data_IF_070403215418
#
_entry.id   IF_070403215418
#
_cell.length_a   1.000
_cell.length_b   1.000
_cell.length_c   1.000
_cell.angle_alpha   90.00
_cell.angle_beta   90.00
_cell.angle_gamma   90.00
#
_symmetry.space_group_name_H-M   'P 1'
#
loop_
_entity.id
_entity.type
_entity.pdbx_description
1 polymer ?
#
# COMPACT_ATOMS: atom_id res chain seq x y z
N UNK A 1 16.72 -43.01 27.70
CA UNK A 1 17.57 -41.83 28.26
C UNK A 1 15.93 -41.90 29.55
N UNK A 2 15.04 -40.70 28.88
CA UNK A 2 14.16 -40.46 29.98
C UNK A 2 12.86 -41.30 30.05
N UNK A 3 12.71 -42.39 29.34
CA UNK A 3 11.59 -43.44 30.10
C UNK A 3 12.73 -44.39 30.93
N UNK A 4 13.97 -44.64 30.98
CA UNK A 4 14.98 -45.26 31.72
C UNK A 4 15.23 -44.73 33.00
N UNK A 5 14.93 -43.22 32.86
CA UNK A 5 14.81 -42.42 34.30
C UNK A 5 13.51 -42.51 35.56
N UNK A 6 12.65 -43.18 34.50
CA UNK A 6 11.12 -43.57 35.13
C UNK A 6 10.86 -42.40 35.47
N UNK A 7 10.77 -41.10 34.42
CA UNK A 7 10.04 -40.08 34.76
C UNK A 7 8.66 -39.85 34.59
N UNK A 8 7.72 -39.12 35.34
CA UNK A 8 6.65 -39.74 35.40
C UNK A 8 5.72 -38.79 34.24
N UNK A 9 5.26 -38.95 32.77
CA UNK A 9 4.54 -38.96 32.10
C UNK A 9 5.90 -37.83 30.92
N UNK A 10 6.51 -38.54 30.15
CA UNK A 10 7.95 -38.24 29.46
C UNK A 10 7.42 -37.76 28.27
N UNK A 11 8.27 -36.40 27.81
CA UNK A 11 7.71 -35.82 26.44
C UNK A 11 7.68 -36.43 25.18
N UNK A 12 6.94 -36.47 24.41
CA UNK A 12 7.14 -37.00 23.19
C UNK A 12 7.97 -36.15 22.14
N UNK A 13 8.91 -36.56 21.52
CA UNK A 13 9.65 -35.77 20.67
C UNK A 13 8.75 -36.06 19.07
N UNK A 14 8.43 -35.02 18.81
CA UNK A 14 7.87 -35.01 17.07
C UNK A 14 8.19 -33.81 16.41
N UNK A 15 8.50 -34.56 15.08
CA UNK A 15 9.14 -33.91 14.00
C UNK A 15 8.32 -33.38 13.21
N UNK A 16 8.29 -32.50 12.90
CA UNK A 16 7.63 -31.69 11.84
C UNK A 16 8.16 -31.05 10.46
N UNK A 17 7.51 -31.41 9.28
CA UNK A 17 8.09 -30.96 7.83
C UNK A 17 8.37 -29.42 8.10
N UNK A 18 9.36 -28.86 7.23
CA UNK A 18 9.37 -27.76 7.21
C UNK A 18 8.26 -27.07 5.73
N UNK A 19 7.90 -25.93 6.35
CA UNK A 19 7.37 -25.19 5.60
C UNK A 19 7.70 -24.25 5.02
N UNK A 20 7.20 -24.68 3.14
CA UNK A 20 8.24 -24.21 2.23
C UNK A 20 7.03 -22.93 1.79
N UNK A 21 7.40 -21.82 1.15
CA UNK A 21 7.10 -20.44 0.70
C UNK A 21 7.33 -20.30 -0.69
N UNK A 22 6.49 -20.36 -1.55
CA UNK A 22 6.62 -19.93 -3.28
C UNK A 22 7.40 -18.18 -2.74
N UNK A 23 8.06 -18.14 -4.29
CA UNK A 23 8.30 -16.56 -4.34
C UNK A 23 9.10 -15.96 -3.12
N UNK A 24 9.85 -16.90 -2.06
CA UNK A 24 10.50 -16.09 -0.90
C UNK A 24 11.95 -17.10 -0.82
N UNK A 25 12.56 -16.53 0.01
CA UNK A 25 13.66 -17.19 0.72
C UNK A 25 14.08 -16.71 2.01
N UNK A 26 13.91 -18.61 2.50
CA UNK A 26 13.85 -18.71 4.02
C UNK A 26 15.08 -19.11 4.02
N UNK A 27 16.42 -19.94 3.22
CA UNK A 27 17.50 -20.61 3.60
C UNK A 27 18.60 -19.28 4.08
N UNK A 28 19.34 -19.80 5.87
CA UNK A 28 19.96 -18.71 6.09
C UNK A 28 21.11 -18.21 5.28
N UNK A 29 21.46 -19.12 4.46
CA UNK A 29 22.78 -19.09 3.76
C UNK A 29 22.66 -18.18 2.46
N UNK A 30 21.47 -17.63 2.13
CA UNK A 30 21.28 -16.91 0.92
C UNK A 30 20.89 -15.63 1.59
N UNK A 31 20.17 -15.74 2.84
CA UNK A 31 19.99 -14.43 3.70
C UNK A 31 21.09 -13.90 3.95
N UNK A 32 22.12 -14.38 4.47
CA UNK A 32 23.38 -13.66 5.16
C UNK A 32 24.17 -13.17 3.52
N UNK A 33 23.96 -13.94 2.85
CA UNK A 33 24.05 -13.56 1.39
C UNK A 33 23.94 -12.36 1.38
N UNK A 34 22.74 -12.26 0.89
CA UNK A 34 22.15 -10.77 0.83
C UNK A 34 22.02 -9.81 1.78
N UNK A 35 22.74 -9.84 2.81
CA UNK A 35 22.89 -8.84 3.65
C UNK A 35 24.33 -8.22 3.29
N UNK A 36 25.45 -9.38 3.68
CA UNK A 36 26.73 -9.24 3.25
C UNK A 36 27.05 -8.26 1.84
N UNK A 37 26.06 -8.62 0.86
CA UNK A 37 26.50 -8.26 -0.54
C UNK A 37 25.64 -6.79 -0.85
N UNK A 38 25.28 -6.24 0.36
CA UNK A 38 23.96 -5.28 0.71
C UNK A 38 22.92 -4.78 -0.18
N UNK A 39 22.60 -6.05 -0.71
CA UNK A 39 20.85 -5.94 -1.84
C UNK A 39 19.95 -5.97 -0.39
N UNK A 40 20.32 -6.03 0.91
CA UNK A 40 19.31 -6.07 1.42
C UNK A 40 19.81 -4.93 2.28
N UNK A 41 19.13 -4.38 4.02
CA UNK A 41 19.36 -3.49 4.59
C UNK A 41 19.97 -4.56 5.80
N UNK A 42 19.53 -5.74 6.12
CA UNK A 42 19.63 -6.06 7.30
C UNK A 42 18.48 -7.64 7.26
N UNK A 43 18.55 -8.00 8.11
CA UNK A 43 17.76 -9.39 8.38
C UNK A 43 16.33 -8.89 9.05
N UNK A 44 16.17 -7.37 9.07
CA UNK A 44 14.43 -6.48 9.24
C UNK A 44 14.36 -5.92 8.02
N UNK A 45 15.19 -6.48 6.96
CA UNK A 45 14.56 -5.97 5.52
C UNK A 45 13.22 -6.76 5.16
N UNK A 46 12.18 -5.56 4.55
CA UNK A 46 10.88 -5.56 4.25
C UNK A 46 10.41 -6.46 3.33
N UNK A 47 11.71 -6.95 2.50
CA UNK A 47 11.66 -7.93 1.68
C UNK A 47 11.93 -10.07 2.13
N UNK A 48 12.62 -9.85 2.85
CA UNK A 48 12.57 -10.89 3.93
C UNK A 48 11.21 -11.59 4.90
N UNK A 49 11.26 -12.67 4.59
CA UNK A 49 10.33 -13.17 5.75
C UNK A 49 10.84 -13.36 6.84
N UNK A 50 11.65 -13.05 7.57
CA UNK A 50 11.98 -13.12 8.55
C UNK A 50 11.01 -12.50 9.71
N UNK A 51 10.59 -12.88 10.89
CA UNK A 51 9.96 -12.72 12.18
C UNK A 51 10.08 -10.80 12.33
N UNK A 52 11.42 -10.59 12.16
CA UNK A 52 11.66 -9.02 12.26
C UNK A 52 11.25 -8.01 10.97
N UNK A 53 11.36 -8.62 9.93
CA UNK A 53 11.14 -8.37 8.81
C UNK A 53 9.71 -8.38 8.51
N UNK A 54 8.92 -9.49 8.70
CA UNK A 54 7.63 -9.50 8.47
C UNK A 54 6.98 -8.16 9.58
N UNK A 55 7.16 -8.22 10.74
CA UNK A 55 7.05 -6.99 11.44
C UNK A 55 7.42 -5.38 11.44
N UNK A 56 8.75 -4.90 10.51
CA UNK A 56 9.17 -3.91 10.21
C UNK A 56 8.11 -3.30 8.73
N UNK A 57 7.52 -4.57 7.64
CA UNK A 57 6.70 -4.31 7.39
C UNK A 57 5.03 -4.53 7.96
N UNK A 58 4.46 -4.30 8.38
CA UNK A 58 3.74 -4.41 9.26
C UNK A 58 2.49 -5.29 9.39
N UNK A 59 3.09 -6.82 8.91
CA UNK A 59 2.45 -7.75 9.45
C UNK A 59 2.16 -8.30 10.81
N UNK A 60 0.85 -8.16 11.07
CA UNK A 60 0.08 -8.81 12.38
C UNK A 60 0.38 -10.24 12.84
N UNK A 61 0.61 -10.16 14.11
CA UNK A 61 0.55 -11.70 14.77
C UNK A 61 -0.72 -12.75 14.51
N UNK A 62 -2.01 -11.95 14.58
CA UNK A 62 -3.02 -12.28 14.33
C UNK A 62 -2.66 -12.93 12.45
N UNK A 63 -2.14 -12.74 11.73
CA UNK A 63 -2.24 -12.48 10.34
C UNK A 63 -1.45 -13.85 10.31
N UNK A 64 -0.32 -13.83 10.81
CA UNK A 64 0.62 -14.84 10.75
C UNK A 64 0.02 -15.86 11.30
N UNK A 65 -0.75 -16.07 12.81
CA UNK A 65 -1.07 -17.17 13.16
C UNK A 65 -2.34 -17.74 12.25
N UNK A 66 -3.22 -16.87 11.68
CA UNK A 66 -4.19 -17.24 10.87
C UNK A 66 -3.88 -18.14 9.36
N UNK A 67 -2.50 -17.66 9.08
CA UNK A 67 -1.76 -18.27 7.87
C UNK A 67 -1.31 -19.66 8.33
N UNK A 68 -0.64 -19.77 9.18
CA UNK A 68 -0.51 -21.24 10.06
C UNK A 68 -1.43 -21.95 9.99
N UNK A 69 -2.86 -21.75 10.93
CA UNK A 69 -3.73 -22.70 10.52
C UNK A 69 -3.84 -22.96 9.30
N UNK A 70 -4.68 -22.11 8.41
CA UNK A 70 -4.57 -22.38 7.08
C UNK A 70 -3.77 -23.95 6.30
N UNK A 71 -2.16 -23.24 6.46
CA UNK A 71 -1.28 -24.18 5.77
C UNK A 71 -1.24 -25.48 6.67
N UNK A 72 -2.06 -25.71 7.80
CA UNK A 72 -1.80 -26.70 8.66
C UNK A 72 -0.10 -27.04 9.38
N UNK A 73 -0.06 -28.16 9.95
CA UNK A 73 0.84 -28.94 10.81
C UNK A 73 1.22 -29.98 9.53
N UNK A 74 2.01 -30.44 9.39
CA UNK A 74 2.21 -31.67 8.44
C UNK A 74 3.41 -32.48 8.76
N UNK A 75 3.81 -33.62 8.57
CA UNK A 75 4.83 -34.74 9.04
C UNK A 75 5.43 -34.76 7.45
N UNK A 76 4.34 -34.46 6.55
CA UNK A 76 5.30 -34.73 4.93
C UNK A 76 5.33 -33.02 4.07
N UNK A 77 6.24 -33.12 3.84
CA UNK A 77 7.02 -31.63 3.26
C UNK A 77 5.43 -30.90 2.25
N UNK A 78 5.48 -29.85 2.89
CA UNK A 78 4.17 -28.46 2.23
C UNK A 78 4.82 -27.87 1.57
N UNK A 79 4.51 -27.07 0.66
CA UNK A 79 4.45 -25.83 0.30
C UNK A 79 3.22 -25.21 0.23
N UNK A 80 3.20 -23.55 0.47
CA UNK A 80 1.90 -23.27 0.53
C UNK A 80 2.76 -21.65 -0.29
N UNK A 81 1.40 -21.16 -0.91
CA UNK A 81 1.94 -20.12 -1.47
C UNK A 81 1.93 -18.55 -0.98
N UNK A 82 3.37 -17.47 -0.88
CA UNK A 82 3.45 -16.59 -0.26
C UNK A 82 1.93 -15.79 -0.40
N UNK A 83 1.35 -15.64 -1.68
CA UNK A 83 -0.01 -14.81 -1.70
C UNK A 83 -1.11 -15.47 -0.56
N UNK A 84 -0.91 -16.60 -0.25
CA UNK A 84 -1.58 -17.32 0.90
C UNK A 84 -1.83 -16.41 2.15
N UNK A 85 -0.34 -15.88 2.47
CA UNK A 85 -0.01 -15.43 3.53
C UNK A 85 -0.04 -13.71 3.31
N UNK A 86 -0.19 -13.10 2.09
CA UNK A 86 -0.11 -11.92 1.78
C UNK A 86 -2.18 -11.74 2.10
N UNK A 87 -3.03 -12.81 0.95
CA UNK A 87 -4.40 -12.75 1.82
C UNK A 87 -4.80 -12.78 3.05
N UNK A 88 -4.21 -13.22 4.23
CA UNK A 88 -4.30 -12.87 5.25
C UNK A 88 -4.09 -11.90 5.99
N UNK A 89 -2.84 -11.38 6.13
CA UNK A 89 -3.05 -9.59 6.63
C UNK A 89 -3.78 -8.96 5.96
N UNK A 90 -4.03 -9.11 4.56
CA UNK A 90 -5.27 -8.38 3.90
C UNK A 90 -6.58 -7.90 4.65
N UNK A 91 -7.21 -9.00 4.97
CA UNK A 91 -8.24 -9.64 5.47
C UNK A 91 -8.01 -9.12 7.22
N UNK A 92 -6.90 -9.46 7.82
CA UNK A 92 -7.23 -8.47 9.15
C UNK A 92 -7.02 -7.19 8.96
N UNK A 93 -6.32 -6.63 8.25
CA UNK A 93 -5.99 -4.64 8.35
C UNK A 93 -7.72 -4.43 7.46
N UNK A 94 -8.58 -4.68 6.72
CA UNK A 94 -9.71 -4.39 6.10
C UNK A 94 -10.16 -4.14 7.16
N UNK A 95 -10.57 -4.51 8.64
CA UNK A 95 -11.09 -4.06 9.45
C UNK A 95 -10.81 -2.90 10.47
N UNK A 96 -9.16 -3.44 10.50
CA UNK A 96 -8.54 -2.64 10.94
C UNK A 96 -7.94 -1.04 10.92
N UNK A 97 -7.34 -0.97 9.34
CA UNK A 97 -6.74 -0.08 8.88
C UNK A 97 -7.58 1.09 8.74
N UNK A 98 -6.70 2.41 8.85
CA UNK A 98 -8.12 3.35 8.34
C UNK A 98 -7.33 3.70 7.30
N UNK A 99 -8.67 4.56 6.32
CA UNK A 99 -8.70 4.50 4.72
C UNK A 99 -8.10 5.77 4.43
N UNK A 100 -7.10 6.18 3.54
CA UNK A 100 -6.77 7.33 3.70
C UNK A 100 -6.33 7.64 2.53
N UNK A 101 -6.28 9.05 2.04
CA UNK A 101 -5.67 9.33 0.80
C UNK A 101 -4.49 9.89 0.78
N UNK A 102 -3.67 9.03 -0.47
CA UNK A 102 -1.75 9.24 -0.15
C UNK A 102 -2.23 9.21 -1.85
N UNK A 103 -1.37 10.01 -2.38
CA UNK A 103 -0.98 10.54 -4.04
C UNK A 103 0.41 9.85 -3.90
N UNK A 104 1.09 9.04 -5.16
CA UNK A 104 2.19 8.70 -4.45
C UNK A 104 3.38 9.16 -5.80
N UNK A 105 2.49 9.06 -7.02
CA UNK A 105 3.10 10.22 -8.01
C UNK A 105 2.53 11.44 -8.30
N UNK A 106 2.64 12.24 -7.81
CA UNK A 106 1.63 13.56 -7.54
C UNK A 106 1.48 14.27 -8.79
N UNK A 107 0.47 14.60 -9.31
CA UNK A 107 0.74 16.10 -10.16
C UNK A 107 -0.43 17.35 -9.97
N UNK A 108 -0.23 17.84 -9.97
CA UNK A 108 -1.00 19.31 -9.18
C UNK A 108 -2.54 19.81 -10.14
N UNK A 109 -3.46 20.07 -9.53
CA UNK A 109 -4.59 19.82 -9.89
C UNK A 109 -5.44 21.24 -9.33
N UNK A 110 -5.42 22.61 -10.35
CA UNK A 110 -6.05 23.15 -10.29
C UNK A 110 -7.30 23.86 -10.44
N UNK A 111 -8.20 24.14 -9.35
CA UNK A 111 -9.47 24.15 -9.79
C UNK A 111 -9.89 25.80 -10.24
N UNK A 112 -10.13 26.30 -11.40
CA UNK A 112 -10.05 27.63 -11.66
C UNK A 112 -11.16 28.26 -11.46
N UNK A 113 -12.10 27.94 -11.88
CA UNK A 113 -13.74 28.17 -10.68
C UNK A 113 -13.97 28.26 -9.05
N UNK A 114 -12.72 27.57 -8.64
CA UNK A 114 -12.69 27.89 -6.76
C UNK A 114 -12.13 28.88 -6.44
N UNK A 115 -12.75 29.58 -5.38
CA UNK A 115 -12.56 30.88 -4.65
C UNK A 115 -10.81 30.78 -4.05
N UNK A 116 -10.00 32.21 -4.62
CA UNK A 116 -8.55 31.78 -3.81
C UNK A 116 -8.61 32.13 -2.66
N UNK A 117 -8.26 31.55 -1.64
CA UNK A 117 -7.95 31.53 -0.03
C UNK A 117 -8.84 31.23 0.69
N UNK A 118 -10.08 30.64 -0.29
CA UNK A 118 -10.99 29.46 0.63
C UNK A 118 -10.68 28.10 0.58
N UNK A 119 -10.77 27.24 2.03
CA UNK A 119 -10.37 26.27 2.38
C UNK A 119 -12.36 25.47 2.96
N UNK A 120 -12.47 24.30 2.70
CA UNK A 120 -13.69 24.06 3.15
C UNK A 120 -13.38 22.67 3.85
N UNK A 121 -13.61 21.33 4.54
CA UNK A 121 -13.56 20.66 5.03
C UNK A 121 -14.59 19.49 4.65
N UNK A 122 -14.13 17.89 4.39
CA UNK A 122 -15.33 17.57 3.92
C UNK A 122 -15.21 16.59 5.08
N UNK A 123 -16.55 15.68 5.59
CA UNK A 123 -16.16 14.38 6.27
C UNK A 123 -16.16 13.48 5.77
N UNK A 124 -15.04 12.46 5.46
CA UNK A 124 -14.77 11.45 5.23
C UNK A 124 -14.74 10.12 6.21
N UNK A 125 -15.19 9.08 5.81
CA UNK A 125 -15.32 8.32 6.57
C UNK A 125 -13.63 7.45 6.67
N UNK A 126 -13.61 6.82 8.04
CA UNK A 126 -12.13 6.57 8.28
C UNK A 126 -11.70 4.95 7.58
N UNK A 127 -13.46 4.05 7.85
CA UNK A 127 -13.20 2.78 7.19
C UNK A 127 -14.81 2.64 7.54
N UNK A 128 -15.35 2.42 5.75
CA UNK A 128 -16.48 2.50 5.40
C UNK A 128 -17.15 1.00 5.63
N UNK A 129 -16.06 -0.32 6.55
CA UNK A 129 -16.38 -1.73 7.05
C UNK A 129 -16.46 -1.90 8.21
N UNK A 130 -16.03 -0.87 8.99
CA UNK A 130 -15.98 -1.05 10.46
C UNK A 130 -16.94 1.00 10.54
N UNK A 131 -17.84 1.01 11.28
CA UNK A 131 -18.56 2.37 11.61
C UNK A 131 -18.00 2.80 12.91
N UNK A 132 -17.69 1.78 13.99
CA UNK A 132 -16.93 2.50 15.32
C UNK A 132 -15.62 3.28 14.81
N UNK A 133 -14.86 3.31 13.45
CA UNK A 133 -14.01 3.86 12.75
C UNK A 133 -14.13 5.37 13.22
N UNK A 134 -15.45 6.04 12.83
CA UNK A 134 -15.69 7.05 12.40
C UNK A 134 -15.63 7.65 11.06
N UNK A 135 -15.18 9.24 11.48
CA UNK A 135 -15.17 10.19 10.26
C UNK A 135 -14.04 11.10 10.45
N UNK A 136 -13.29 11.49 10.04
CA UNK A 136 -12.38 12.64 9.94
C UNK A 136 -12.70 14.07 9.06
N UNK A 137 -11.82 14.92 8.87
CA UNK A 137 -11.94 16.15 8.07
C UNK A 137 -10.96 16.20 7.30
N UNK A 138 -11.26 16.61 5.84
CA UNK A 138 -9.96 16.62 4.69
C UNK A 138 -10.08 17.92 4.46
N UNK A 139 -9.23 18.44 4.84
CA UNK A 139 -8.98 20.20 3.23
C UNK A 139 -9.41 20.20 2.64
N UNK A 140 -9.72 20.45 1.56
CA UNK A 140 -10.38 21.14 0.14
C UNK A 140 -10.32 22.36 -0.09
N UNK A 141 -9.29 23.03 -0.94
CA UNK A 141 -9.34 24.09 -1.25
C UNK A 141 -9.05 24.25 -2.95
N UNK A 142 -8.43 25.10 -3.54
CA UNK A 142 -7.84 25.63 -5.23
C UNK A 142 -7.26 24.35 -5.38
N UNK A 143 -5.75 24.22 -5.43
CA UNK A 143 -4.86 23.26 -5.91
C UNK A 143 -4.77 22.06 -4.91
N UNK A 144 -4.67 21.03 -5.40
CA UNK A 144 -4.73 19.68 -5.04
C UNK A 144 -3.89 18.85 -5.79
N UNK A 145 -3.21 17.64 -5.46
CA UNK A 145 -2.35 16.84 -5.61
C UNK A 145 -3.52 15.30 -5.91
N UNK A 146 -3.14 14.77 -7.18
CA UNK A 146 -4.05 13.71 -7.60
C UNK A 146 -2.76 13.07 -8.40
N UNK A 147 -3.26 11.49 -8.20
CA UNK A 147 -2.10 10.69 -9.09
C UNK A 147 -1.96 11.04 -10.97
N UNK A 148 -0.68 10.81 -11.19
CA UNK A 148 -0.55 11.03 -12.40
C UNK A 148 -1.01 9.83 -13.50
N UNK A 149 -1.35 8.76 -13.03
CA UNK A 149 -2.13 7.88 -13.79
C UNK A 149 -3.20 8.17 -13.90
N UNK A 150 -4.41 8.99 -12.83
CA UNK A 150 -5.50 9.26 -12.87
C UNK A 150 -5.90 10.75 -14.22
N UNK A 151 -4.99 11.00 -14.98
CA UNK A 151 -4.84 11.89 -16.18
C UNK A 151 -3.94 10.93 -17.29
N UNK A 152 -4.42 11.32 -18.47
CA UNK A 152 -4.55 11.46 -19.89
C UNK A 152 -4.29 12.15 -20.47
N UNK A 153 -3.85 12.66 -21.77
CA UNK A 153 -3.97 13.60 -22.56
C UNK A 153 -4.82 13.28 -23.89
N UNK A 154 -4.37 11.96 -24.31
CA UNK A 154 -5.03 11.18 -25.31
C UNK A 154 -5.33 9.56 -24.93
N UNK A 155 -6.52 9.00 -23.65
CA UNK A 155 -6.98 8.51 -23.22
C UNK A 155 -7.38 6.92 -24.09
N UNK A 156 -7.06 5.83 -23.97
CA UNK A 156 -7.68 4.84 -24.66
C UNK A 156 -8.98 4.32 -24.11
N UNK A 157 -9.78 4.03 -25.17
CA UNK A 157 -11.35 3.02 -24.90
C UNK A 157 -11.80 2.50 -23.78
N UNK A 158 -12.49 2.92 -23.32
CA UNK A 158 -12.56 2.82 -21.46
C UNK A 158 -11.64 3.21 -20.32
N UNK A 159 -10.73 4.31 -20.35
CA UNK A 159 -10.39 4.96 -19.14
C UNK A 159 -11.68 5.81 -18.82
N UNK A 160 -11.54 5.64 -17.53
CA UNK A 160 -12.59 6.36 -16.90
C UNK A 160 -12.23 7.50 -15.68
N UNK A 161 -10.92 8.15 -15.93
CA UNK A 161 -10.40 9.08 -14.94
C UNK A 161 -10.06 10.51 -15.85
N UNK A 162 -9.54 10.92 -15.76
CA UNK A 162 -9.32 12.37 -15.73
C UNK A 162 -8.73 12.88 -17.51
N UNK A 163 -9.25 13.47 -18.51
CA UNK A 163 -8.62 13.73 -19.46
C UNK A 163 -9.38 15.61 -19.96
N UNK A 164 -8.70 15.98 -21.48
CA UNK A 164 -9.53 17.39 -21.62
C UNK A 164 -10.71 17.03 -21.80
N UNK A 165 -11.79 17.93 -21.10
CA UNK A 165 -13.32 17.50 -21.68
C UNK A 165 -14.17 16.72 -20.89
N UNK A 166 -13.26 15.73 -20.42
CA UNK A 166 -13.86 14.64 -19.48
C UNK A 166 -14.15 15.26 -17.45
N UNK A 167 -14.81 15.11 -17.40
CA UNK A 167 -15.35 14.91 -15.74
C UNK A 167 -15.67 13.44 -14.80
N UNK A 168 -14.91 13.87 -13.42
CA UNK A 168 -14.99 12.81 -13.08
C UNK A 168 -14.93 13.23 -11.54
N UNK A 169 -15.85 12.30 -10.48
CA UNK A 169 -16.10 13.12 -8.82
C UNK A 169 -14.27 12.94 -8.44
N UNK A 170 -14.22 13.83 -7.78
CA UNK A 170 -13.03 13.76 -6.42
C UNK A 170 -13.54 13.24 -5.32
N UNK A 171 -13.16 11.93 -4.85
CA UNK A 171 -14.08 10.89 -3.79
C UNK A 171 -13.84 12.44 -2.66
N UNK A 172 -15.75 12.20 -2.13
CA UNK A 172 -15.58 12.63 -1.20
C UNK A 172 -16.25 14.37 -1.23
N UNK A 173 -15.88 14.79 -2.33
CA UNK A 173 -15.93 16.30 -2.96
C UNK A 173 -16.76 16.46 -3.56
N UNK A 174 -16.38 16.92 -4.77
CA UNK A 174 -17.26 17.71 -6.30
C UNK A 174 -16.74 16.81 -7.38
N UNK A 175 -17.61 17.07 -8.35
CA UNK A 175 -17.36 16.84 -9.92
C UNK A 175 -16.30 17.60 -10.38
N UNK A 176 -15.44 17.27 -10.98
CA UNK A 176 -14.72 18.21 -11.89
C UNK A 176 -14.45 17.85 -13.20
N UNK A 177 -14.43 18.54 -13.82
CA UNK A 177 -13.86 18.80 -15.57
C UNK A 177 -12.70 19.16 -15.73
N UNK A 178 -11.59 18.55 -17.08
CA UNK A 178 -10.84 19.28 -16.75
C UNK A 178 -10.98 20.23 -18.08
N UNK A 179 -10.57 20.96 -18.11
CA UNK A 179 -10.60 22.39 -19.10
C UNK A 179 -9.46 22.52 -20.08
N UNK A 180 -7.95 22.64 -19.24
CA UNK A 180 -6.56 22.58 -20.14
C UNK A 180 -5.41 22.03 -19.00
N UNK A 181 -4.42 21.73 -19.42
CA UNK A 181 -3.67 21.16 -18.54
C UNK A 181 -1.75 22.26 -19.40
N UNK A 182 -0.87 22.09 -17.91
CA UNK A 182 0.43 22.56 -18.34
C UNK A 182 1.63 22.15 -18.84
N UNK A 183 2.26 21.53 -19.64
CA UNK A 183 3.22 20.69 -19.99
C UNK A 183 5.04 21.51 -19.42
N UNK A 184 5.79 20.71 -18.87
CA UNK A 184 7.22 21.19 -18.93
C UNK A 184 8.21 20.88 -20.32
N UNK A 185 9.10 21.79 -19.91
CA UNK A 185 10.22 22.10 -21.49
C UNK A 185 10.41 20.70 -22.34
N UNK A 186 10.59 19.32 -21.00
CA UNK A 186 10.01 17.70 -21.50
C UNK A 186 9.47 17.52 -22.07
N UNK A 187 8.10 18.18 -21.90
CA UNK A 187 7.06 18.14 -22.92
C UNK A 187 5.94 16.90 -21.89
N UNK A 188 6.48 16.58 -20.29
CA UNK A 188 5.46 16.02 -19.20
C UNK A 188 4.63 16.63 -18.61
N UNK A 189 3.42 16.26 -18.58
CA UNK A 189 2.32 17.31 -17.78
C UNK A 189 2.45 17.49 -16.40
N UNK A 190 2.56 18.61 -16.44
CA UNK A 190 3.07 19.08 -14.71
C UNK A 190 2.02 19.77 -13.77
N UNK A 191 0.87 20.18 -14.38
CA UNK A 191 -0.27 21.11 -13.86
C UNK A 191 -1.64 20.60 -14.78
N UNK A 192 -2.82 20.54 -14.06
CA UNK A 192 -4.31 20.19 -14.51
C UNK A 192 -4.79 21.50 -14.49
N UNK A 193 -5.66 22.36 -15.40
CA UNK A 193 -6.65 23.06 -14.58
C UNK A 193 -8.14 22.12 -14.61
N UNK A 194 -9.00 22.76 -14.05
CA UNK A 194 -10.51 21.69 -13.88
C UNK A 194 -11.30 23.29 -13.62
N UNK A 195 -12.58 23.14 -13.69
CA UNK A 195 -13.40 23.56 -12.93
C UNK A 195 -14.21 22.39 -12.23
N UNK A 196 -14.84 23.10 -10.99
CA UNK A 196 -15.60 21.97 -10.29
C UNK A 196 -17.20 22.70 -10.91
N UNK A 197 -18.20 21.70 -10.55
CA UNK A 197 -19.60 22.22 -10.38
C UNK A 197 -20.17 22.36 -8.53
N UNK A 198 -20.11 23.59 -8.18
CA UNK A 198 -20.43 23.12 -6.80
C UNK A 198 -22.02 22.54 -6.50
N UNK A 199 -23.19 22.78 -7.02
CA UNK A 199 -24.20 21.75 -6.40
C UNK A 199 -23.88 19.76 -6.67
N UNK A 200 -22.91 19.67 -6.94
CA UNK A 200 -22.34 18.35 -6.98
C UNK A 200 -22.01 17.80 -5.27
N UNK A 201 -21.79 18.77 -4.83
CA UNK A 201 -20.96 18.81 -3.16
C UNK A 201 -21.53 17.07 -2.93
N UNK A 202 -20.86 16.56 -2.25
CA UNK A 202 -20.85 14.92 -1.34
C UNK A 202 -21.35 15.49 -0.76
N UNK A 203 -23.26 14.49 -0.26
CA UNK A 203 -23.96 14.92 0.92
C UNK A 203 -24.54 15.59 0.77
N UNK A 204 -24.58 16.28 -0.46
CA UNK A 204 -25.77 17.57 -0.78
C UNK A 204 -26.85 17.30 -1.47
N UNK A 205 -27.36 15.56 -1.63
CA UNK A 205 -28.44 15.24 -2.66
C UNK A 205 -28.43 15.22 -3.49
N UNK A 206 -27.45 15.57 -4.69
CA UNK A 206 -27.16 15.70 -6.25
C UNK A 206 -27.88 14.48 -6.23
N UNK A 207 -28.74 14.55 -7.47
CA UNK A 207 -29.24 13.48 -8.51
C UNK A 207 -29.28 13.45 -9.48
N UNK A 208 -28.29 14.83 -10.46
CA UNK A 208 -28.51 15.07 -11.68
C UNK A 208 -27.88 14.16 -12.68
N UNK A 209 -26.67 14.27 -13.05
CA UNK A 209 -25.90 13.44 -13.76
C UNK A 209 -24.86 12.66 -13.18
N UNK A 210 -24.47 11.54 -13.72
CA UNK A 210 -23.81 10.75 -13.08
C UNK A 210 -22.41 10.78 -13.75
N UNK A 211 -21.13 10.47 -13.23
CA UNK A 211 -19.58 10.53 -13.51
C UNK A 211 -19.49 8.67 -13.82
N UNK A 212 -18.82 8.68 -14.67
CA UNK A 212 -17.71 7.14 -14.47
C UNK A 212 -16.88 6.98 -13.55
N UNK A 213 -16.21 7.85 -13.61
CA UNK A 213 -14.74 8.34 -13.03
C UNK A 213 -14.65 8.76 -11.53
N UNK A 214 -14.23 7.88 -10.14
CA UNK A 214 -13.78 9.14 -9.24
C UNK A 214 -12.37 8.50 -9.08
N UNK A 215 -11.47 9.55 -8.56
CA UNK A 215 -10.20 9.67 -8.18
C UNK A 215 -10.05 10.21 -6.88
N UNK A 216 -8.98 10.21 -6.12
CA UNK A 216 -9.03 10.14 -4.70
C UNK A 216 -7.86 11.44 -5.32
N UNK A 217 -7.63 12.35 -3.95
CA UNK A 217 -6.68 13.61 -4.53
C UNK A 217 -6.45 14.39 -3.01
N UNK A 218 -5.48 15.00 -2.68
CA UNK A 218 -4.53 15.69 -1.59
C UNK A 218 -4.67 17.06 -2.25
N UNK A 219 -5.01 18.11 -0.40
CA UNK A 219 -5.20 19.31 -0.60
C UNK A 219 -3.52 19.61 -0.36
N UNK A 220 -3.31 20.82 -1.83
CA UNK A 220 -2.34 20.98 -1.34
C UNK A 220 -1.40 21.80 -0.66
N UNK A 221 -2.18 22.76 0.24
CA UNK A 221 -1.81 23.80 1.37
C UNK A 221 -1.61 22.77 2.45
N UNK A 222 -2.29 21.52 2.60
CA UNK A 222 -1.87 20.67 4.11
C UNK A 222 -1.49 19.45 3.97
N UNK A 223 -0.57 18.96 2.40
CA UNK A 223 -0.32 18.02 2.49
C UNK A 223 1.26 17.34 2.95
N UNK A 224 0.99 16.18 3.52
CA UNK A 224 2.28 15.64 4.65
C UNK A 224 2.88 15.01 3.19
N UNK A 225 4.41 15.45 3.08
CA UNK A 225 5.63 14.46 2.39
C UNK A 225 6.18 13.35 2.89
N UNK A 226 5.76 12.65 2.06
CA UNK A 226 6.75 10.93 2.39
C UNK A 226 7.50 10.38 1.29
N UNK A 227 8.20 9.41 2.32
CA UNK A 227 8.68 8.65 1.22
C UNK A 227 7.68 7.03 1.04
N UNK A 228 7.66 6.62 0.38
CA UNK A 228 7.02 5.75 0.25
C UNK A 228 7.57 4.48 -0.56
N UNK A 229 7.67 2.96 0.13
CA UNK A 229 8.42 2.27 -0.38
C UNK A 229 7.66 1.01 -0.86
N UNK A 230 7.44 0.91 -2.26
CA UNK A 230 6.70 -0.72 -2.86
C UNK A 230 8.12 -1.63 -3.19
N UNK A 231 7.47 -3.16 -2.76
CA UNK A 231 8.20 -4.42 -2.66
C UNK A 231 7.72 -5.01 -3.49
N UNK A 232 8.74 -6.01 -4.10
CA UNK A 232 8.70 -7.31 -5.07
C UNK A 232 8.86 -7.91 -4.57
N UNK A 233 8.62 -9.18 -4.94
CA UNK A 233 9.14 -10.58 -4.41
C UNK A 233 10.64 -10.48 -4.79
N UNK A 234 11.59 -11.01 -3.66
CA UNK A 234 13.07 -10.81 -3.43
C UNK A 234 13.79 -12.04 -5.06
N UNK A 235 12.56 -12.98 -5.21
CA UNK A 235 12.97 -13.97 -5.78
C UNK A 235 11.80 -14.54 -6.93
N UNK A 236 11.91 -14.82 -8.07
CA UNK A 236 10.91 -15.13 -8.90
C UNK A 236 11.04 -16.38 -9.41
N UNK A 237 10.54 -17.45 -8.59
CA UNK A 237 10.25 -19.04 -8.48
C UNK A 237 10.37 -19.47 -10.33
N UNK A 238 9.32 -18.68 -11.49
CA UNK A 238 9.24 -18.89 -12.74
C UNK A 238 10.25 -18.89 -13.27
N UNK A 239 11.27 -17.74 -13.07
CA UNK A 239 12.74 -17.49 -13.53
C UNK A 239 13.98 -18.07 -12.94
N UNK A 240 13.48 -19.08 -12.39
CA UNK A 240 14.71 -19.83 -11.38
C UNK A 240 15.33 -19.42 -10.06
N UNK A 241 15.09 -19.45 -9.30
CA UNK A 241 15.49 -19.43 -7.91
C UNK A 241 17.24 -19.70 -7.91
N UNK A 242 18.08 -20.25 -8.62
CA UNK A 242 19.34 -20.18 -8.59
C UNK A 242 19.85 -19.54 -9.69
N UNK A 243 20.78 -19.26 -9.85
CA UNK A 243 21.55 -19.59 -11.01
C UNK A 243 22.39 -20.29 -11.55
N UNK A 244 23.15 -20.21 -12.38
CA UNK A 244 23.82 -22.14 -12.57
C UNK A 244 24.97 -22.15 -12.08
N UNK A 245 25.66 -21.30 -11.43
CA UNK A 245 26.85 -21.22 -10.32
C UNK A 245 25.70 -21.38 -8.90
N UNK A 246 25.42 -21.22 -8.46
CA UNK A 246 24.43 -21.65 -7.26
C UNK A 246 24.22 -20.45 -6.60
N UNK A 247 24.77 -19.89 -7.05
CA UNK A 247 23.91 -17.86 -5.92
C UNK A 247 22.69 -17.77 -6.06
N UNK A 248 22.05 -17.29 -5.58
CA UNK A 248 20.88 -16.61 -5.47
C UNK A 248 20.13 -15.42 -6.91
N UNK A 249 19.21 -16.04 -7.72
CA UNK A 249 18.68 -15.04 -8.97
C UNK A 249 17.95 -14.11 -8.05
N UNK A 250 18.26 -13.20 -7.30
CA UNK A 250 17.60 -12.35 -6.58
C UNK A 250 17.05 -11.16 -7.56
N UNK A 251 15.80 -10.70 -7.91
CA UNK A 251 15.26 -9.10 -8.17
C UNK A 251 15.42 -8.44 -7.89
N UNK A 252 16.47 -7.80 -8.69
CA UNK A 252 16.74 -6.00 -8.33
C UNK A 252 15.86 -4.68 -8.36
N UNK A 253 14.79 -5.62 -8.71
CA UNK A 253 13.88 -4.37 -9.27
C UNK A 253 12.78 -4.77 -7.43
N UNK A 254 13.48 -5.64 -6.60
CA UNK A 254 12.53 -5.98 -5.33
C UNK A 254 11.70 -4.78 -4.65
N UNK A 255 12.80 -3.55 -4.63
CA UNK A 255 12.39 -2.63 -4.10
C UNK A 255 12.51 -1.12 -5.05
N UNK A 256 10.92 -0.38 -4.94
CA UNK A 256 11.29 0.50 -5.57
C UNK A 256 10.51 1.89 -4.28
N UNK A 257 11.61 2.92 -4.41
CA UNK A 257 11.27 4.42 -3.25
C UNK A 257 10.85 5.09 -4.45
N UNK A 258 9.37 6.18 -3.36
CA UNK A 258 8.99 6.83 -3.92
C UNK A 258 9.11 7.87 -3.18
N UNK A 259 9.89 9.09 -3.34
CA UNK A 259 10.50 10.17 -2.92
C UNK A 259 9.30 11.42 -2.42
N UNK A 260 8.66 11.50 -3.49
CA UNK A 260 7.83 12.93 -3.21
C UNK A 260 6.26 12.83 -2.90
N UNK A 261 5.98 11.79 -2.06
CA UNK A 261 4.49 11.15 -1.94
C UNK A 261 3.51 11.95 -1.37
N UNK A 262 2.55 12.59 -2.10
CA UNK A 262 1.15 13.92 -1.13
C UNK A 262 0.79 12.86 0.20
N UNK A 263 0.22 13.07 1.01
CA UNK A 263 -0.24 12.26 2.11
C UNK A 263 -1.58 13.36 2.77
N UNK A 264 -2.41 13.06 3.14
CA UNK A 264 -3.65 14.16 3.53
C UNK A 264 -3.45 14.41 4.76
N UNK A 265 -3.70 15.47 5.18
CA UNK A 265 -2.94 16.22 6.82
C UNK A 265 -2.82 15.65 7.99
N UNK A 266 -3.93 14.34 8.06
CA UNK A 266 -4.10 13.38 8.97
C UNK A 266 -2.71 12.91 9.36
N UNK A 267 -2.10 12.31 8.37
CA UNK A 267 -0.73 11.69 8.57
C UNK A 267 0.41 12.63 9.44
N UNK A 268 -0.14 14.05 9.81
CA UNK A 268 0.88 14.52 10.91
C UNK A 268 0.87 13.82 11.93
N UNK A 269 0.51 13.20 12.48
CA UNK A 269 -0.06 12.68 13.67
C UNK A 269 0.35 10.83 13.63
N UNK A 270 0.98 10.51 12.73
CA UNK A 270 1.16 8.86 12.33
C UNK A 270 2.44 8.53 13.02
N UNK A 271 2.00 7.58 13.55
CA UNK A 271 3.17 6.93 14.24
C UNK A 271 4.36 5.97 13.98
N UNK A 272 5.34 5.09 14.37
CA UNK A 272 6.17 4.03 13.80
C UNK A 272 5.59 2.88 14.63
N UNK A 273 5.38 2.15 13.03
CA UNK A 273 3.96 0.81 13.29
C UNK A 273 2.77 0.84 12.43
N UNK A 274 2.26 2.27 12.75
CA UNK A 274 0.34 2.23 12.27
C UNK A 274 0.37 1.95 11.09
N UNK A 275 -0.63 1.37 11.09
CA UNK A 275 -1.02 0.84 9.46
C UNK A 275 -2.16 1.40 8.93
N UNK A 276 -2.17 1.93 7.73
CA UNK A 276 -3.55 2.57 7.19
C UNK A 276 -3.84 1.43 5.48
N UNK A 277 -4.24 1.92 5.36
CA UNK A 277 -5.24 1.46 3.88
C UNK A 277 -5.06 2.57 2.94
N UNK A 278 -3.68 2.92 1.97
CA UNK A 278 -3.45 3.94 1.02
C UNK A 278 -5.06 3.88 -0.36
N UNK A 279 -5.61 4.44 -0.21
CA UNK A 279 -7.02 4.16 -1.02
C UNK A 279 -6.67 4.02 -2.83
N UNK A 280 -6.88 2.84 -3.08
CA UNK A 280 -6.47 2.19 -4.50
C UNK A 280 -5.60 1.91 -4.72
N UNK A 281 -4.12 2.07 -3.54
CA UNK A 281 -2.59 1.66 -3.94
C UNK A 281 -2.63 -0.13 -2.97
N UNK A 282 -3.09 0.38 -1.77
CA UNK A 282 -2.97 -1.13 -1.02
C UNK A 282 -2.62 -1.01 0.78
N UNK A 283 -2.33 -1.40 1.71
CA UNK A 283 -1.92 -1.42 2.73
C UNK A 283 -0.79 -0.85 3.23
N UNK A 284 -0.26 0.24 4.08
CA UNK A 284 1.01 0.47 4.03
C UNK A 284 0.99 0.73 5.73
N UNK A 285 2.37 0.15 5.84
CA UNK A 285 2.61 0.49 7.75
C UNK A 285 3.80 1.62 8.03
N UNK A 286 3.67 2.54 8.56
CA UNK A 286 4.91 3.29 9.18
C UNK A 286 6.53 2.54 9.73
N UNK A 287 7.25 2.96 8.61
CA UNK A 287 8.48 2.30 9.03
C UNK A 287 8.89 2.67 10.14
N UNK A 288 8.84 1.85 11.59
CA UNK A 288 9.80 1.68 12.37
C UNK A 288 11.32 1.65 12.91
N UNK A 289 11.99 2.00 11.68
CA UNK A 289 13.36 2.30 11.73
C UNK A 289 13.92 3.50 10.85
N UNK A 290 13.43 3.66 9.81
CA UNK A 290 13.42 4.91 9.06
C UNK A 290 13.08 6.12 9.02
N UNK A 291 11.61 6.31 10.01
CA UNK A 291 11.06 7.41 10.42
C UNK A 291 11.25 8.20 11.07
N UNK A 292 11.57 9.53 10.95
CA UNK A 292 11.93 10.18 12.34
C UNK A 292 10.71 11.42 12.26
N UNK A 293 11.09 12.35 12.87
CA UNK A 293 10.37 13.69 13.30
C UNK A 293 9.86 14.38 12.02
N UNK A 294 10.94 14.58 11.02
CA UNK A 294 10.71 15.09 9.95
C UNK A 294 10.90 14.85 8.41
N UNK A 295 10.69 13.27 9.15
CA UNK A 295 10.40 12.54 7.72
C UNK A 295 9.76 11.24 7.66
N UNK A 296 8.30 11.52 6.48
CA UNK A 296 8.02 9.82 7.21
C UNK A 296 8.25 8.95 5.80
N UNK A 297 8.32 7.66 7.00
CA UNK A 297 8.74 6.68 5.50
C UNK A 297 7.59 5.54 5.88
N UNK A 298 7.15 4.92 4.71
CA UNK A 298 5.99 3.87 4.75
C UNK A 298 6.53 2.46 3.65
N UNK A 299 5.98 1.77 3.95
CA UNK A 299 6.05 0.60 3.44
C UNK A 299 5.09 -0.24 3.21
N UNK A 300 4.83 -0.17 1.81
CA UNK A 300 3.73 -1.56 1.27
C UNK A 300 3.75 -2.80 2.54
N UNK A 301 2.79 -2.91 2.79
CA UNK A 301 2.71 -3.82 3.30
C UNK A 301 1.84 -5.35 2.08
N UNK A 302 0.80 -4.72 1.84
CA UNK A 302 0.55 -5.85 0.29
C UNK A 302 -0.28 -4.85 -0.55
N UNK A 303 -0.64 -5.39 -1.54
CA UNK A 303 -1.80 -4.57 -2.47
C UNK A 303 -2.67 -4.81 -2.37
N UNK A 304 -4.23 -3.95 -2.71
CA UNK A 304 -5.52 -4.46 -3.09
C UNK A 304 -5.89 -5.60 -3.73
N UNK A 305 -5.62 -6.18 -4.40
CA UNK A 305 -5.52 -6.92 -5.25
C UNK A 305 -5.07 -8.54 -4.90
N UNK A 306 -5.69 -9.90 -4.19
CA UNK A 306 -5.30 -10.98 -4.19
C UNK A 306 -4.98 -11.81 -5.62
N UNK A 307 -3.72 -12.64 -5.63
CA UNK A 307 -3.52 -13.78 -6.59
C UNK A 307 -4.35 -14.88 -6.17
N UNK A 308 -4.25 -14.79 -4.56
CA UNK A 308 -5.10 -16.13 -3.83
C UNK A 308 -6.70 -16.21 -3.62
N UNK A 309 -6.95 -17.32 -3.84
CA UNK A 309 -8.56 -17.44 -3.58
C UNK A 309 -8.90 -18.52 -2.54
N UNK A 310 -9.43 -18.59 -1.53
CA UNK A 310 -9.55 -19.49 -0.43
C UNK A 310 -10.74 -20.38 -1.36
N UNK A 311 -10.83 -21.67 -0.68
CA UNK A 311 -11.61 -22.75 -1.37
C UNK A 311 -12.88 -22.63 -0.07
#
# INVERSE_FOLDING_TARGET
MVNELEYPNPPRQIEFAKLYLTNVVTGKRYIKKLVEDGIVDGWDDPRLVSIAALRRRGYTPESIKKFMELSGISKAQSSSDYAMLEYCIREDLKMKADRMMAVLDPIKLVIDNYPEGQTEYFDIDNNQENEAAGTRKVAFSRELYIDREDFMEEPPKKYFRLFPGNEVRLKGAYFVKCVDYKKDETGKVVEIHCTYDPETRSGSGFEGRKVKGTIHWVDASTAVDAEVRLYENIVDEEKGKLNEDGTLNYNPNSLTVLKDCKLEAAFKDAKPGDSYQFIRHGFFCVDTKDTKEDKLVFNRIVSLKSSYKPN
#
